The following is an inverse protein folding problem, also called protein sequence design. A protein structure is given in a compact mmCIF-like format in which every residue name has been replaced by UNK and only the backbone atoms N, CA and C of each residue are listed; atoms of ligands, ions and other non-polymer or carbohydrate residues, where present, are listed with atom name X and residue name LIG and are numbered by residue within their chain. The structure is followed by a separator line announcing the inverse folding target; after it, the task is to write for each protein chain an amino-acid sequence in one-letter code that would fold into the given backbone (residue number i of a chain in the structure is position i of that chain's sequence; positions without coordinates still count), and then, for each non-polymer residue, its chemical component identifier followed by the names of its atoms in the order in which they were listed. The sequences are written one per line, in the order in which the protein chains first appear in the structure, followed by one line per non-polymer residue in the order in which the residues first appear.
data_IF_612244616171
#
_entry.id   IF_612244616171
#
_cell.length_a   1.000
_cell.length_b   1.000
_cell.length_c   1.000
_cell.angle_alpha   90.00
_cell.angle_beta   90.00
_cell.angle_gamma   90.00
#
_symmetry.space_group_name_H-M   'P 1'
#
loop_
_entity.id
_entity.type
_entity.pdbx_description
1 polymer ?
#
# COMPACT_ATOMS: atom_id res chain seq x y z
N UNK A 1 -9.99 1.43 -11.21
CA UNK A 1 -11.09 2.06 -10.02
C UNK A 1 -10.12 2.40 -9.52
N UNK A 2 -10.88 3.55 -9.63
CA UNK A 2 -10.35 4.79 -8.31
C UNK A 2 -11.31 4.81 -7.09
N UNK A 3 -10.41 5.09 -5.94
CA UNK A 3 -10.85 5.23 -4.31
C UNK A 3 -10.28 6.22 -4.20
N UNK A 4 -10.86 7.13 -3.67
CA UNK A 4 -10.45 8.46 -3.24
C UNK A 4 -10.40 8.15 -1.63
N UNK A 5 -10.81 7.09 -1.07
CA UNK A 5 -11.33 7.09 0.51
C UNK A 5 -10.51 5.56 0.98
N UNK A 6 -9.38 5.14 0.90
CA UNK A 6 -9.14 3.60 0.73
C UNK A 6 -9.22 2.68 1.93
N UNK A 7 -9.07 3.68 3.10
CA UNK A 7 -9.67 2.84 4.18
C UNK A 7 -9.04 1.88 4.83
N UNK A 8 -9.73 0.66 4.51
CA UNK A 8 -8.83 -0.74 4.53
C UNK A 8 -8.06 -1.44 3.84
N UNK A 9 -8.55 -0.82 2.39
CA UNK A 9 -8.00 -1.43 1.09
C UNK A 9 -8.81 -2.34 0.77
N UNK A 10 -10.19 -2.53 0.75
CA UNK A 10 -11.07 -3.32 0.13
C UNK A 10 -11.23 -3.23 -0.95
N UNK A 11 -11.22 -1.75 -1.74
CA UNK A 11 -11.31 -1.62 -3.66
C UNK A 11 -10.04 -2.63 -3.91
N UNK A 12 -8.56 -2.48 -3.37
CA UNK A 12 -7.59 -3.07 -4.10
C UNK A 12 -7.78 -4.37 -4.03
N UNK A 13 -8.35 -5.13 -3.18
CA UNK A 13 -8.49 -6.62 -3.10
C UNK A 13 -9.49 -7.15 -3.81
N UNK A 14 -10.35 -6.32 -3.96
CA UNK A 14 -11.84 -6.84 -5.09
C UNK A 14 -11.13 -6.39 -6.44
N UNK A 15 -10.68 -5.67 -6.41
CA UNK A 15 -9.44 -5.24 -7.84
C UNK A 15 -8.71 -6.58 -8.23
N UNK A 16 -7.66 -7.08 -7.16
CA UNK A 16 -7.00 -7.91 -7.33
C UNK A 16 -7.55 -9.15 -7.77
N UNK A 17 -8.83 -9.70 -6.58
CA UNK A 17 -9.30 -10.99 -7.28
C UNK A 17 -10.07 -10.68 -8.26
N UNK A 18 -10.02 -9.43 -9.33
CA UNK A 18 -11.22 -9.80 -10.52
C UNK A 18 -10.22 -9.43 -11.75
N UNK A 19 -8.45 -8.86 -11.33
CA UNK A 19 -8.12 -8.88 -12.55
C UNK A 19 -8.45 -7.46 -13.10
N UNK A 20 -8.67 -6.30 -12.70
CA UNK A 20 -8.49 -5.14 -12.28
C UNK A 20 -7.69 -4.03 -11.94
N UNK A 21 -7.29 -3.01 -12.14
CA UNK A 21 -6.56 -2.07 -11.91
C UNK A 21 -7.23 -1.16 -10.88
N UNK A 22 -6.41 -1.28 -9.61
CA UNK A 22 -6.99 0.22 -8.37
C UNK A 22 -6.20 1.27 -8.94
N UNK A 23 -6.79 2.43 -7.91
CA UNK A 23 -6.06 3.59 -7.67
C UNK A 23 -6.26 3.86 -6.71
N UNK A 24 -5.94 3.96 -5.03
CA UNK A 24 -6.12 4.27 -4.13
C UNK A 24 -6.04 5.62 -3.59
N UNK A 25 -6.61 6.71 -2.59
CA UNK A 25 -5.88 7.74 -2.10
C UNK A 25 -6.35 7.57 -0.36
N UNK A 26 -5.15 7.93 0.72
CA UNK A 26 -5.77 7.58 2.02
C UNK A 26 -4.72 8.46 2.26
N UNK A 27 -5.99 9.31 3.40
CA UNK A 27 -5.26 10.67 4.07
C UNK A 27 -4.25 10.28 5.66
N UNK A 28 -4.94 8.94 6.25
CA UNK A 28 -3.84 8.70 7.33
C UNK A 28 -3.15 8.06 7.47
N UNK A 29 -1.74 8.22 7.53
CA UNK A 29 -0.80 6.93 6.90
C UNK A 29 -1.02 5.54 7.77
N UNK A 30 -1.40 6.28 8.72
CA UNK A 30 -1.19 4.53 9.15
C UNK A 30 -2.29 3.62 8.55
N UNK A 31 -3.44 4.08 7.95
CA UNK A 31 -4.20 3.26 6.84
C UNK A 31 -3.64 2.95 5.67
N UNK A 32 -2.94 3.96 5.11
CA UNK A 32 -1.70 3.29 3.94
C UNK A 32 -0.91 2.44 4.61
N UNK A 33 -0.18 2.11 6.01
CA UNK A 33 0.38 0.79 6.12
C UNK A 33 -0.43 0.05 6.05
N UNK A 34 -1.54 -0.04 6.24
CA UNK A 34 -2.24 -0.93 6.63
C UNK A 34 -2.87 -1.71 5.26
N UNK A 35 -3.17 -1.46 4.36
CA UNK A 35 -3.57 -1.36 3.00
C UNK A 35 -2.19 -1.42 2.14
N UNK A 36 -1.24 -1.14 2.19
CA UNK A 36 0.09 -2.12 1.95
C UNK A 36 0.32 -3.60 2.03
N UNK A 37 0.37 -3.79 3.74
CA UNK A 37 0.38 -4.95 4.34
C UNK A 37 -0.93 -5.60 4.01
N UNK A 38 -1.92 -6.07 3.58
CA UNK A 38 -3.08 -6.33 3.67
C UNK A 38 -2.83 -6.37 2.35
N UNK A 39 -2.47 -6.03 1.13
CA UNK A 39 -2.38 -6.46 -0.16
C UNK A 39 -1.12 -7.14 -0.44
N UNK A 40 -0.13 -7.13 0.40
CA UNK A 40 1.20 -7.73 0.43
C UNK A 40 0.87 -9.41 0.61
N UNK A 41 0.16 -9.02 1.84
CA UNK A 41 -0.50 -10.45 2.69
C UNK A 41 -1.32 -11.80 1.54
N UNK A 42 -2.31 -10.68 1.01
CA UNK A 42 -3.06 -10.96 -0.27
C UNK A 42 -2.82 -11.92 -1.25
N UNK A 43 -1.49 -11.22 -2.03
CA UNK A 43 -1.09 -11.37 -2.98
C UNK A 43 -0.04 -12.29 -3.11
N UNK A 44 1.12 -11.99 -2.22
CA UNK A 44 2.21 -12.75 -2.04
C UNK A 44 3.26 -11.87 -2.78
N UNK A 45 3.21 -10.67 -3.15
CA UNK A 45 4.15 -9.43 -3.87
C UNK A 45 4.73 -8.23 -2.71
N UNK A 46 5.69 -7.93 -3.14
CA UNK A 46 6.18 -6.83 -2.41
C UNK A 46 5.81 -5.46 -2.74
N UNK A 47 5.38 -4.80 -2.60
CA UNK A 47 4.98 -3.41 -2.64
C UNK A 47 6.09 -2.20 -2.75
N UNK A 48 6.09 -1.97 -3.98
CA UNK A 48 7.30 -0.89 -4.66
C UNK A 48 6.68 0.76 -4.37
N UNK A 49 8.06 1.43 -3.88
CA UNK A 49 7.59 2.62 -4.32
C UNK A 49 7.82 3.09 -5.39
N UNK A 50 7.23 3.84 -6.29
CA UNK A 50 6.76 3.56 -8.00
C UNK A 50 8.52 5.05 -7.96
N UNK A 51 8.43 5.86 -7.33
CA UNK A 51 9.69 7.14 -7.72
C UNK A 51 10.73 6.33 -7.79
N UNK A 52 11.51 5.35 -6.78
CA UNK A 52 12.44 4.24 -6.59
C UNK A 52 12.57 2.91 -6.56
N UNK A 53 11.52 2.19 -6.83
CA UNK A 53 11.66 1.24 -6.71
C UNK A 53 12.32 0.40 -5.67
N UNK A 54 12.43 1.29 -4.17
CA UNK A 54 12.21 0.46 -2.54
C UNK A 54 11.17 -0.31 -2.26
N UNK A 55 11.21 -1.44 -1.83
CA UNK A 55 10.57 -2.55 -1.15
C UNK A 55 9.48 -1.47 0.07
N UNK A 56 8.31 -1.64 0.27
CA UNK A 56 7.71 -1.32 1.70
C UNK A 56 8.40 -1.27 2.76
N UNK A 57 9.25 -2.55 2.80
CA UNK A 57 9.77 -2.90 3.96
C UNK A 57 11.31 -2.29 4.16
N UNK A 58 12.00 -1.65 2.78
CA UNK A 58 13.15 -0.94 2.95
C UNK A 58 12.89 0.33 2.99
N UNK A 59 11.38 1.25 2.89
CA UNK A 59 11.25 2.45 3.23
C UNK A 59 10.68 2.63 4.52
N UNK A 60 10.22 1.55 5.20
CA UNK A 60 10.08 1.58 6.89
C UNK A 60 11.06 1.50 7.34
N UNK A 61 11.93 1.13 7.16
CA UNK A 61 13.34 0.94 7.96
C UNK A 61 14.25 1.99 7.56
N UNK A 62 13.86 2.97 6.43
CA UNK A 62 14.43 5.27 6.47
C UNK A 62 13.79 5.95 7.41
N UNK A 63 12.58 5.46 8.15
CA UNK A 63 11.60 6.71 8.83
C UNK A 63 12.63 6.92 10.30
N UNK A 64 13.17 5.13 10.22
CA UNK A 64 13.92 5.31 12.16
C UNK A 64 14.79 6.59 12.41
N UNK A 65 15.12 7.08 10.95
CA UNK A 65 16.57 8.00 11.69
C UNK A 65 16.29 9.49 12.04
N UNK A 66 14.77 9.74 11.60
CA UNK A 66 14.74 11.18 11.89
C UNK A 66 13.97 11.71 13.20
N UNK A 67 13.90 10.63 13.93
CA UNK A 67 13.75 11.13 15.29
C UNK A 67 14.95 10.68 16.34
N UNK A 68 16.09 11.46 16.18
CA UNK A 68 17.02 11.40 17.40
C UNK A 68 17.37 12.47 17.25
#
# INVERSE_FOLDING_TARGET
VLDPFGGSGTTLIACEKTGRSARLVEMDPKYVDVIVKRWQEFSGLAATLEADGRTFEETAAGHGAAAA
#
